data_IF_237835365857
#
_entry.id   IF_237835365857
#
_cell.length_a   1.000
_cell.length_b   1.000
_cell.length_c   1.000
_cell.angle_alpha   90.00
_cell.angle_beta   90.00
_cell.angle_gamma   90.00
#
_symmetry.space_group_name_H-M   'P 1'
#
loop_
_entity.id
_entity.type
_entity.pdbx_description
1 polymer ?
#
# COMPACT_ATOMS: atom_id res chain seq x y z
N UNK A 1 0.12 -20.67 -17.05
CA UNK A 1 -1.01 -21.39 -16.46
C UNK A 1 -2.55 -20.58 -16.98
N UNK A 2 -2.99 -21.53 -16.66
CA UNK A 2 -4.75 -21.53 -17.13
C UNK A 2 -5.20 -19.72 -17.00
N UNK A 3 -5.92 -19.27 -17.87
CA UNK A 3 -6.30 -17.58 -17.56
C UNK A 3 -7.86 -17.98 -17.26
N UNK A 4 -8.39 -16.94 -16.47
CA UNK A 4 -9.80 -17.17 -16.52
C UNK A 4 -10.32 -15.66 -15.68
N UNK A 5 -11.38 -15.98 -15.43
CA UNK A 5 -12.28 -14.42 -14.84
C UNK A 5 -13.92 -14.68 -14.62
N UNK A 6 -14.32 -14.12 -14.00
CA UNK A 6 -15.63 -14.56 -13.09
C UNK A 6 -16.61 -13.37 -14.95
N UNK A 7 -17.74 -13.80 -14.31
CA UNK A 7 -18.87 -12.88 -14.84
C UNK A 7 -20.02 -13.07 -13.46
N UNK A 8 -20.87 -12.02 -12.98
CA UNK A 8 -21.78 -12.16 -12.08
C UNK A 8 -22.98 -11.69 -12.31
N UNK A 9 -23.82 -12.35 -12.56
CA UNK A 9 -25.43 -12.16 -12.05
C UNK A 9 -25.89 -11.79 -11.00
N UNK A 10 -26.47 -10.74 -11.18
CA UNK A 10 -27.62 -9.95 -9.49
C UNK A 10 -28.38 -9.15 -10.22
N UNK A 11 -28.84 -8.37 -9.55
CA UNK A 11 -29.71 -7.35 -9.58
C UNK A 11 -28.69 -5.90 -10.11
N UNK A 12 -29.43 -5.14 -10.96
CA UNK A 12 -28.73 -3.74 -11.56
C UNK A 12 -29.46 -2.57 -10.69
N UNK A 13 -29.25 -2.50 -9.23
CA UNK A 13 -30.05 -1.06 -8.87
C UNK A 13 -28.48 -0.22 -8.33
N UNK A 14 -28.16 0.68 -8.94
CA UNK A 14 -27.27 1.38 -8.60
C UNK A 14 -27.65 2.21 -7.55
N UNK A 15 -29.16 2.91 -7.04
CA UNK A 15 -29.62 3.57 -5.66
C UNK A 15 -29.22 2.68 -4.82
N UNK A 16 -29.35 1.42 -4.67
CA UNK A 16 -29.13 0.71 -3.62
C UNK A 16 -27.81 0.02 -3.38
N UNK A 17 -26.99 0.53 -4.50
CA UNK A 17 -25.43 0.37 -4.29
C UNK A 17 -24.82 -1.60 -5.18
N UNK A 18 -26.10 -1.86 -5.87
CA UNK A 18 -26.01 -3.03 -6.69
C UNK A 18 -25.79 -2.72 -7.90
N UNK A 19 -24.63 -3.21 -8.17
CA UNK A 19 -23.59 -2.86 -9.63
C UNK A 19 -23.53 -4.36 -10.79
N UNK A 20 -23.90 -5.44 -10.41
CA UNK A 20 -24.01 -6.46 -11.18
C UNK A 20 -23.95 -6.40 -12.36
N UNK A 21 -22.98 -6.73 -13.25
CA UNK A 21 -22.98 -6.63 -15.10
C UNK A 21 -22.13 -7.94 -15.24
N UNK A 22 -23.42 -8.92 -15.98
CA UNK A 22 -22.47 -10.35 -16.93
C UNK A 22 -21.62 -9.65 -17.94
N UNK A 23 -22.10 -8.47 -18.60
CA UNK A 23 -21.19 -8.02 -19.75
C UNK A 23 -19.83 -8.14 -19.17
N UNK A 24 -19.70 -7.47 -17.94
CA UNK A 24 -18.03 -6.96 -17.59
C UNK A 24 -17.43 -8.36 -17.33
N UNK A 25 -16.43 -8.49 -17.51
CA UNK A 25 -15.27 -10.23 -17.52
C UNK A 25 -14.43 -9.21 -16.04
N UNK A 26 -14.39 -9.91 -14.85
CA UNK A 26 -13.98 -9.90 -13.80
C UNK A 26 -12.80 -10.59 -13.59
N UNK A 27 -11.63 -9.85 -12.75
CA UNK A 27 -10.49 -10.56 -12.14
C UNK A 27 -10.91 -10.77 -11.11
N UNK A 28 -10.23 -12.03 -10.48
CA UNK A 28 -10.74 -12.58 -9.01
C UNK A 28 -9.88 -11.85 -7.87
N UNK A 29 -10.50 -11.63 -7.02
CA UNK A 29 -9.59 -10.80 -5.89
C UNK A 29 -9.25 -11.52 -5.06
N UNK A 30 -8.54 -12.51 -5.49
CA UNK A 30 -8.10 -13.60 -4.67
C UNK A 30 -6.63 -13.89 -6.06
N UNK A 31 -6.75 -13.60 -6.74
CA UNK A 31 -5.93 -13.91 -7.80
C UNK A 31 -4.00 -13.56 -7.48
N UNK A 32 -3.71 -14.87 -7.48
CA UNK A 32 -1.99 -14.82 -7.14
C UNK A 32 -1.19 -13.82 -8.57
N UNK A 33 -1.80 -13.69 -9.78
CA UNK A 33 -1.63 -13.62 -10.84
C UNK A 33 -2.75 -13.11 -11.72
N UNK A 34 -2.66 -11.76 -12.13
CA UNK A 34 -3.11 -10.99 -13.35
C UNK A 34 -2.26 -10.55 -14.66
N UNK A 35 -3.13 -11.26 -15.91
CA UNK A 35 -2.37 -10.90 -16.93
C UNK A 35 -2.51 -9.58 -17.88
N UNK A 36 -2.14 -8.78 -18.04
CA UNK A 36 -2.91 -7.70 -19.02
C UNK A 36 -2.71 -6.45 -17.97
N UNK A 37 -2.66 -5.28 -18.80
CA UNK A 37 -2.31 -4.06 -18.00
C UNK A 37 -4.30 -3.66 -17.65
N UNK A 38 -4.90 -2.81 -17.26
CA UNK A 38 -6.18 -1.46 -17.07
C UNK A 38 -5.72 -0.61 -18.37
N UNK A 39 -6.22 -0.81 -19.34
CA UNK A 39 -6.05 0.11 -19.96
C UNK A 39 -7.70 1.10 -19.46
N UNK A 40 -7.63 2.42 -20.36
CA UNK A 40 -8.16 3.61 -20.48
C UNK A 40 -9.38 3.09 -21.75
N UNK A 41 -9.96 2.42 -21.77
CA UNK A 41 -11.38 1.90 -22.20
C UNK A 41 -13.02 1.49 -21.66
N UNK A 42 -13.52 2.00 -22.23
CA UNK A 42 -15.09 2.46 -21.97
C UNK A 42 -15.82 1.12 -22.25
N UNK A 43 -15.04 0.00 -22.46
CA UNK A 43 -15.78 -1.40 -22.24
C UNK A 43 -15.44 -1.54 -20.90
N UNK A 44 -14.74 -1.17 -20.23
CA UNK A 44 -14.90 -1.63 -18.47
C UNK A 44 -15.83 -1.13 -17.63
N UNK A 45 -16.22 0.02 -18.15
CA UNK A 45 -17.15 0.82 -17.37
C UNK A 45 -18.37 -0.56 -17.62
N UNK A 46 -18.81 -0.51 -16.09
CA UNK A 46 -20.09 -1.00 -15.53
C UNK A 46 -21.27 -0.62 -15.78
N UNK A 47 -21.37 1.15 -16.20
CA UNK A 47 -22.29 1.70 -16.57
C UNK A 47 -22.91 2.78 -14.96
N UNK A 48 -23.25 3.62 -15.38
CA UNK A 48 -23.72 4.93 -14.10
C UNK A 48 -25.08 4.63 -13.76
N UNK A 49 -25.88 4.77 -14.74
CA UNK A 49 -27.56 4.50 -14.22
C UNK A 49 -28.42 3.51 -14.98
N UNK A 50 -27.63 2.66 -16.13
CA UNK A 50 -28.15 1.83 -16.90
C UNK A 50 -26.81 1.16 -17.31
N UNK A 51 -26.67 -0.56 -16.88
CA UNK A 51 -25.80 -1.42 -17.16
C UNK A 51 -25.27 -1.26 -18.65
N UNK A 52 -23.98 -0.77 -18.80
CA UNK A 52 -23.39 -0.84 -20.27
C UNK A 52 -23.16 -2.47 -20.53
N UNK A 53 -23.48 -2.45 -22.08
CA UNK A 53 -24.04 -4.08 -22.15
C UNK A 53 -22.73 -4.56 -23.55
N UNK A 54 -22.04 -3.83 -23.63
CA UNK A 54 -20.82 -4.10 -24.33
C UNK A 54 -19.97 -5.03 -23.49
N UNK A 55 -19.31 -5.93 -24.04
CA UNK A 55 -18.24 -7.18 -23.24
C UNK A 55 -16.71 -6.32 -23.19
N UNK A 56 -16.48 -6.79 -22.08
CA UNK A 56 -15.03 -6.31 -21.53
C UNK A 56 -14.18 -7.56 -21.84
N UNK A 57 -14.67 -8.64 -22.23
CA UNK A 57 -13.48 -9.60 -22.39
C UNK A 57 -12.38 -9.49 -22.74
N UNK A 58 -12.37 -8.97 -24.35
CA UNK A 58 -11.42 -8.75 -24.78
C UNK A 58 -10.41 -7.72 -24.24
N UNK A 59 -11.03 -6.99 -22.84
CA UNK A 59 -9.94 -6.02 -22.77
C UNK A 59 -9.06 -5.71 -20.98
N UNK A 60 -10.39 -6.55 -20.74
CA UNK A 60 -10.14 -6.86 -18.81
C UNK A 60 -8.89 -7.26 -19.05
N UNK A 61 -8.20 -7.21 -17.93
CA UNK A 61 -7.10 -8.28 -17.61
C UNK A 61 -7.68 -9.50 -17.12
N UNK A 62 -6.93 -10.52 -16.86
CA UNK A 62 -7.05 -11.66 -16.94
C UNK A 62 -6.37 -12.31 -15.59
N UNK A 63 -7.09 -13.08 -14.20
CA UNK A 63 -6.47 -13.90 -13.80
C UNK A 63 -5.82 -15.06 -14.27
N UNK A 64 -4.61 -15.49 -13.57
CA UNK A 64 -3.74 -16.56 -13.78
C UNK A 64 -3.79 -17.62 -13.26
N UNK A 65 -4.04 -18.82 -13.19
CA UNK A 65 -3.75 -19.97 -12.33
C UNK A 65 -2.41 -20.06 -11.89
N UNK A 66 -1.77 -19.94 -10.82
CA UNK A 66 -0.18 -20.10 -10.52
C UNK A 66 0.01 -21.26 -9.54
N UNK A 67 1.61 -21.82 -9.62
CA UNK A 67 1.62 -22.59 -8.61
C UNK A 67 2.40 -22.20 -7.92
N UNK A 68 2.32 -22.17 -6.34
CA UNK A 68 2.54 -21.47 -5.28
C UNK A 68 3.91 -21.87 -4.52
N UNK A 69 4.24 -23.34 -4.89
CA UNK A 69 5.18 -24.13 -4.51
C UNK A 69 6.49 -23.53 -4.83
N UNK A 70 7.40 -23.30 -3.45
CA UNK A 70 8.92 -22.52 -3.43
C UNK A 70 9.86 -23.50 -1.91
N UNK A 71 10.59 -23.50 -2.65
CA UNK A 71 12.10 -23.74 -1.84
C UNK A 71 11.91 -23.17 -0.89
N UNK A 72 12.01 -23.12 0.79
CA UNK A 72 11.94 -22.18 1.76
C UNK A 72 13.11 -22.97 2.63
N UNK A 73 13.79 -23.56 2.19
CA UNK A 73 14.45 -24.60 2.96
C UNK A 73 15.60 -23.41 3.04
N UNK A 74 16.41 -23.25 4.25
CA UNK A 74 17.31 -22.52 5.41
C UNK A 74 16.99 -21.23 5.47
N UNK A 75 15.63 -20.80 4.79
CA UNK A 75 15.00 -19.79 4.86
C UNK A 75 14.55 -19.31 6.98
N UNK A 76 15.30 -18.31 7.05
CA UNK A 76 14.89 -17.72 8.60
C UNK A 76 14.56 -16.29 8.99
N UNK A 77 13.07 -15.33 9.35
CA UNK A 77 13.10 -14.48 9.57
C UNK A 77 13.85 -13.99 10.75
N UNK A 78 14.40 -12.79 10.36
CA UNK A 78 15.34 -11.94 11.28
C UNK A 78 14.87 -12.00 12.75
N UNK A 79 13.26 -11.56 13.00
CA UNK A 79 11.87 -11.30 13.98
C UNK A 79 13.74 -10.18 14.90
N UNK A 80 13.94 -8.85 14.21
CA UNK A 80 14.56 -7.87 14.75
C UNK A 80 13.84 -7.04 16.00
N UNK A 81 14.11 -7.11 17.23
CA UNK A 81 13.08 -6.19 18.02
C UNK A 81 13.02 -4.82 17.95
N UNK A 82 11.76 -4.38 17.91
CA UNK A 82 11.47 -3.08 17.89
C UNK A 82 12.23 -2.28 18.42
N UNK A 83 12.71 -2.41 19.13
CA UNK A 83 14.04 -1.03 19.72
C UNK A 83 15.08 -1.26 19.29
N UNK A 84 15.56 -2.14 18.33
CA UNK A 84 16.76 -2.22 17.52
C UNK A 84 16.46 -2.62 15.83
N UNK A 85 15.25 -2.16 15.28
CA UNK A 85 14.60 -1.50 14.31
C UNK A 85 14.38 -0.35 13.68
N UNK A 86 15.38 -0.30 12.79
CA UNK A 86 15.93 0.68 11.26
C UNK A 86 15.08 0.37 10.48
N UNK A 87 13.83 1.16 9.76
CA UNK A 87 13.54 0.84 8.59
C UNK A 87 14.13 2.01 7.43
N UNK A 88 14.25 1.63 6.67
CA UNK A 88 14.46 2.34 5.34
C UNK A 88 13.34 1.75 4.00
N UNK A 89 12.75 3.07 3.85
CA UNK A 89 11.78 2.88 2.81
C UNK A 89 12.32 3.36 1.57
N UNK A 90 11.91 2.35 0.59
CA UNK A 90 12.45 2.05 -1.03
C UNK A 90 11.68 2.03 -2.29
N UNK A 91 11.66 2.58 -3.32
CA UNK A 91 10.27 1.79 -4.36
C UNK A 91 11.19 0.77 -5.01
N UNK A 92 10.76 -0.25 -5.20
CA UNK A 92 11.54 -1.23 -5.83
C UNK A 92 12.56 -1.05 -7.18
N UNK A 93 12.03 -0.22 -8.29
CA UNK A 93 12.03 0.15 -9.42
C UNK A 93 13.15 1.31 -9.22
N UNK A 94 12.78 2.30 -8.30
CA UNK A 94 13.88 3.66 -8.46
C UNK A 94 14.92 3.61 -7.46
N UNK A 95 15.09 2.50 -6.98
CA UNK A 95 16.13 2.37 -5.47
C UNK A 95 17.29 1.49 -6.43
N UNK A 96 16.91 0.67 -7.52
CA UNK A 96 18.00 0.05 -8.26
C UNK A 96 18.21 0.48 -9.53
N UNK A 97 17.22 1.15 -10.23
CA UNK A 97 17.70 1.57 -11.48
C UNK A 97 18.93 2.28 -12.17
N UNK A 98 19.60 2.89 -11.73
CA UNK A 98 20.11 4.21 -11.58
C UNK A 98 21.37 3.18 -11.35
N UNK A 99 21.63 2.09 -10.53
CA UNK A 99 23.01 1.84 -9.44
C UNK A 99 23.84 1.30 -10.80
N UNK A 100 25.31 1.13 -10.97
CA UNK A 100 26.33 1.29 -11.97
C UNK A 100 26.55 0.00 -11.43
N UNK A 101 26.61 -0.25 -9.96
CA UNK A 101 27.30 -1.41 -9.44
C UNK A 101 26.29 -3.26 -10.02
N UNK A 102 25.25 -2.87 -10.45
CA UNK A 102 24.60 -4.02 -10.45
C UNK A 102 24.22 -4.36 -11.85
N UNK A 103 24.30 -5.49 -12.00
CA UNK A 103 23.90 -6.05 -14.15
C UNK A 103 23.01 -5.18 -14.42
N UNK A 104 22.57 -4.67 -15.50
CA UNK A 104 21.66 -3.64 -16.33
C UNK A 104 20.21 -4.59 -16.10
N UNK A 105 20.69 -5.71 -16.80
CA UNK A 105 19.35 -6.69 -17.05
C UNK A 105 18.51 -7.11 -15.16
N UNK A 106 19.19 -6.65 -14.17
CA UNK A 106 18.61 -6.87 -13.32
C UNK A 106 18.29 -5.44 -12.08
N UNK A 107 18.29 -4.21 -13.31
CA UNK A 107 18.38 -2.84 -12.61
C UNK A 107 16.68 -2.36 -12.43
N UNK A 108 16.58 -2.18 -11.10
CA UNK A 108 14.64 -1.37 -11.15
C UNK A 108 13.78 -2.99 -10.78
N UNK A 109 14.84 -3.95 -10.39
CA UNK A 109 13.79 -5.15 -10.34
C UNK A 109 13.69 -6.03 -9.02
N UNK A 110 12.75 -6.73 -8.65
CA UNK A 110 12.76 -7.68 -7.61
C UNK A 110 14.38 -8.61 -6.78
N UNK A 111 15.06 -8.86 -8.41
CA UNK A 111 16.09 -9.66 -8.23
C UNK A 111 17.34 -8.48 -8.24
N UNK A 112 17.57 -7.15 -8.25
CA UNK A 112 18.48 -6.37 -7.54
C UNK A 112 18.17 -6.30 -5.90
N UNK A 113 17.24 -6.28 -5.50
CA UNK A 113 17.52 -6.33 -4.06
C UNK A 113 17.83 -7.07 -2.95
N UNK A 114 17.73 -8.51 -3.62
CA UNK A 114 18.66 -9.87 -3.22
C UNK A 114 20.39 -9.73 -3.30
N UNK A 115 20.48 -8.77 -4.76
CA UNK A 115 22.28 -8.84 -5.28
C UNK A 115 22.93 -8.61 -4.16
N UNK A 116 24.04 -9.15 -4.06
CA UNK A 116 24.94 -8.90 -3.05
C UNK A 116 25.87 -7.63 -2.53
N UNK A 117 25.54 -6.41 -3.79
CA UNK A 117 26.08 -5.43 -3.77
C UNK A 117 25.23 -4.31 -2.91
N UNK A 118 23.82 -4.69 -3.06
CA UNK A 118 22.77 -4.07 -2.06
C UNK A 118 22.76 -4.00 -0.93
N UNK A 119 22.86 -5.76 -0.43
CA UNK A 119 22.78 -6.14 0.49
C UNK A 119 24.06 -5.16 1.20
N UNK A 120 24.95 -5.12 1.00
CA UNK A 120 26.18 -4.68 1.56
C UNK A 120 25.85 -2.93 1.53
N UNK A 121 25.04 -2.77 0.50
CA UNK A 121 24.71 -0.77 0.60
C UNK A 121 24.17 -0.97 2.01
N UNK A 122 22.70 -1.61 2.20
CA UNK A 122 21.83 -2.21 3.22
C UNK A 122 22.14 -1.92 4.79
N UNK A 123 23.73 -3.17 4.96
CA UNK A 123 24.34 -3.16 6.20
C UNK A 123 25.39 -1.85 6.11
N UNK A 124 25.81 -1.06 5.22
CA UNK A 124 26.42 -0.09 5.34
C UNK A 124 25.36 0.87 5.81
N UNK A 125 23.71 1.20 5.71
CA UNK A 125 23.58 2.08 6.51
C UNK A 125 23.04 1.79 8.24
N UNK A 126 22.75 1.04 8.03
CA UNK A 126 22.89 0.02 9.19
C UNK A 126 21.35 -0.32 9.76
N UNK A 127 20.60 -0.49 8.20
CA UNK A 127 18.93 -0.34 8.35
C UNK A 127 18.82 -2.44 8.80
N UNK A 128 18.07 -2.70 9.63
CA UNK A 128 17.52 -4.17 9.78
C UNK A 128 16.24 -4.24 9.39
N UNK A 129 15.81 -3.50 8.26
CA UNK A 129 14.31 -3.57 7.46
C UNK A 129 14.44 -3.00 6.44
N UNK A 130 14.00 -3.30 5.25
CA UNK A 130 13.25 -2.54 4.04
C UNK A 130 12.14 -2.88 4.05
N UNK A 131 11.37 -1.61 4.11
CA UNK A 131 10.09 -1.28 3.69
C UNK A 131 9.87 -1.15 2.18
N UNK A 132 8.75 -1.48 1.61
CA UNK A 132 8.75 -1.49 -0.11
C UNK A 132 7.24 -0.39 -0.49
N UNK A 133 7.55 0.04 -0.69
CA UNK A 133 6.47 0.86 -1.67
C UNK A 133 5.45 -0.15 -2.48
N UNK A 134 4.19 0.19 -2.25
CA UNK A 134 3.42 -1.31 -3.29
C UNK A 134 4.11 -2.17 -3.80
N UNK A 135 3.87 -3.11 -4.23
CA UNK A 135 4.14 -4.33 -4.47
C UNK A 135 3.30 -4.77 -5.12
N UNK A 136 2.09 -5.00 -4.64
CA UNK A 136 0.61 -5.51 -4.98
C UNK A 136 0.53 -4.75 -6.74
N UNK A 137 0.41 -6.04 -7.43
CA UNK A 137 -0.41 -5.24 -9.09
C UNK A 137 -1.22 -4.18 -8.48
N UNK A 138 -0.77 -3.25 -9.41
CA UNK A 138 -1.61 -2.10 -9.78
C UNK A 138 -1.39 -1.25 -10.72
N UNK A 139 -2.78 -0.27 -11.22
CA UNK A 139 -3.22 0.22 -12.59
C UNK A 139 -2.52 1.91 -12.22
N UNK A 140 -2.55 1.96 -13.73
CA UNK A 140 -2.51 3.11 -14.47
C UNK A 140 -3.56 4.18 -14.63
N UNK A 141 -3.62 5.11 -13.57
CA UNK A 141 -5.11 6.28 -13.80
C UNK A 141 -5.24 6.38 -15.43
N UNK A 142 -6.62 6.59 -15.79
CA UNK A 142 -6.82 7.32 -16.88
C UNK A 142 -5.94 8.51 -17.56
N UNK A 143 -6.46 9.05 -16.28
CA UNK A 143 -5.59 10.24 -16.62
C UNK A 143 -4.38 10.34 -17.47
N UNK A 144 -3.19 10.10 -16.17
CA UNK A 144 -1.83 9.77 -16.86
C UNK A 144 -2.05 8.74 -17.49
N UNK A 145 -2.36 7.56 -17.96
CA UNK A 145 -2.39 6.61 -19.71
C UNK A 145 -2.46 7.60 -21.04
N UNK A 146 -3.64 8.82 -20.44
CA UNK A 146 -3.82 9.95 -21.75
C UNK A 146 -2.77 10.71 -21.85
N UNK A 147 -1.82 11.05 -20.72
CA UNK A 147 -0.20 11.79 -20.70
C UNK A 147 0.29 10.68 -21.11
N UNK A 148 0.46 9.68 -21.86
CA UNK A 148 1.94 9.01 -21.91
C UNK A 148 2.65 8.76 -20.33
N UNK A 149 2.31 9.05 -19.28
CA UNK A 149 2.69 8.51 -18.28
C UNK A 149 2.24 7.32 -17.95
N UNK A 150 2.82 6.53 -16.78
CA UNK A 150 2.56 5.60 -15.84
C UNK A 150 2.46 5.96 -14.41
N UNK A 151 1.68 5.64 -13.49
CA UNK A 151 1.25 5.51 -11.91
C UNK A 151 2.87 4.63 -11.07
N UNK A 152 3.52 6.02 -10.77
CA UNK A 152 4.77 5.35 -10.51
C UNK A 152 4.88 4.84 -8.93
N UNK A 153 4.47 5.28 -7.80
CA UNK A 153 4.34 4.53 -6.42
C UNK A 153 3.53 3.34 -6.23
N UNK A 154 2.81 3.09 -6.88
CA UNK A 154 1.75 2.10 -7.00
C UNK A 154 0.61 2.09 -6.18
N UNK A 155 0.05 3.39 -5.49
CA UNK A 155 -0.99 3.06 -4.50
C UNK A 155 -2.22 3.79 -5.82
N UNK A 156 -2.62 2.59 -6.37
CA UNK A 156 -4.06 2.25 -7.15
C UNK A 156 -4.22 0.70 -6.95
N UNK A 157 -4.48 -0.10 -6.46
CA UNK A 157 -4.51 -1.60 -6.26
C UNK A 157 -5.27 -1.74 -7.36
N UNK A 158 -4.85 -3.21 -8.07
CA UNK A 158 -5.53 -3.83 -8.87
C UNK A 158 -6.07 -5.54 -8.77
N UNK A 159 -4.88 -5.99 -7.90
CA UNK A 159 -4.80 -7.65 -7.28
C UNK A 159 -3.78 -7.68 -6.65
N UNK A 160 -4.46 -7.35 -5.06
CA UNK A 160 -3.68 -7.73 -3.69
C UNK A 160 -2.80 -9.06 -2.94
N UNK A 161 -2.88 -10.00 -4.25
CA UNK A 161 -2.55 -11.38 -3.91
C UNK A 161 -1.39 -11.34 -4.74
N UNK A 162 -1.54 -10.50 -5.82
CA UNK A 162 -0.59 -10.61 -7.49
C UNK A 162 0.88 -9.81 -7.22
N UNK A 163 1.90 -10.25 -7.17
CA UNK A 163 2.63 -9.24 -7.42
C UNK A 163 2.86 -8.38 -9.23
N UNK A 164 3.38 -7.30 -8.79
CA UNK A 164 3.56 -6.10 -10.31
C UNK A 164 4.49 -6.89 -10.86
N UNK A 165 4.31 -7.59 -11.81
CA UNK A 165 5.08 -8.06 -12.96
C UNK A 165 6.33 -6.99 -13.78
N UNK A 166 5.73 -5.58 -13.42
CA UNK A 166 6.74 -4.42 -13.95
C UNK A 166 8.31 -4.63 -13.02
N UNK A 167 8.02 -4.98 -11.81
CA UNK A 167 9.02 -5.29 -10.85
C UNK A 167 10.19 -6.19 -11.01
N UNK A 168 10.08 -7.40 -12.31
CA UNK A 168 10.00 -8.87 -12.73
C UNK A 168 11.46 -8.16 -13.24
N UNK A 169 12.46 -8.81 -13.62
CA UNK A 169 13.77 -9.37 -14.37
C UNK A 169 12.89 -10.31 -15.37
N UNK A 170 11.81 -11.27 -14.84
CA UNK A 170 11.34 -11.92 -16.04
C UNK A 170 9.98 -11.91 -15.37
N UNK A 171 8.84 -11.28 -15.99
CA UNK A 171 7.26 -10.83 -16.17
C UNK A 171 6.66 -12.55 -15.35
N UNK A 172 7.25 -13.56 -15.96
CA UNK A 172 6.49 -14.61 -15.52
C UNK A 172 7.31 -15.88 -14.14
N UNK A 173 7.81 -14.95 -14.33
CA UNK A 173 8.41 -15.20 -12.52
C UNK A 173 8.45 -14.52 -11.70
N UNK A 174 7.93 -13.13 -11.75
CA UNK A 174 7.63 -12.09 -10.28
C UNK A 174 7.40 -12.42 -9.16
N UNK A 175 6.74 -13.71 -8.78
CA UNK A 175 6.55 -14.59 -7.23
C UNK A 175 8.11 -15.10 -6.78
N UNK A 176 8.68 -15.82 -7.60
CA UNK A 176 10.21 -16.17 -7.30
C UNK A 176 11.07 -15.52 -6.96
N UNK A 177 11.48 -14.39 -8.19
CA UNK A 177 12.35 -13.34 -7.73
C UNK A 177 12.20 -12.44 -6.61
N UNK A 178 10.73 -12.18 -6.39
CA UNK A 178 10.35 -11.27 -4.91
C UNK A 178 10.97 -12.27 -3.84
N UNK A 179 10.84 -13.98 -3.80
CA UNK A 179 10.76 -14.85 -2.60
C UNK A 179 12.10 -15.05 -2.65
N UNK A 180 13.06 -14.82 -4.03
CA UNK A 180 14.46 -15.30 -4.00
C UNK A 180 14.86 -13.79 -2.83
N UNK A 181 14.68 -12.70 -3.52
CA UNK A 181 15.08 -11.00 -2.71
C UNK A 181 14.72 -11.81 -1.47
N UNK A 182 13.58 -11.87 -0.55
CA UNK A 182 13.66 -11.86 0.44
C UNK A 182 14.13 -13.16 1.44
N UNK A 183 14.09 -13.99 0.88
CA UNK A 183 15.39 -15.36 1.31
C UNK A 183 16.75 -14.86 1.37
N UNK A 184 17.19 -13.75 0.45
CA UNK A 184 18.63 -13.17 0.90
C UNK A 184 18.68 -12.43 1.83
N UNK A 185 17.83 -11.22 1.53
CA UNK A 185 17.71 -10.17 1.91
C UNK A 185 17.52 -10.98 4.10
N UNK A 186 16.62 -11.77 4.65
CA UNK A 186 16.75 -12.59 5.95
C UNK A 186 18.41 -13.13 6.19
N UNK A 187 18.69 -14.30 4.79
CA UNK A 187 20.38 -14.42 5.44
C UNK A 187 21.16 -13.10 5.56
N UNK A 188 20.72 -11.81 5.31
CA UNK A 188 21.82 -11.06 5.70
C UNK A 188 21.20 -10.25 6.67
N UNK A 189 20.07 -10.52 7.91
CA UNK A 189 19.98 -10.03 8.82
C UNK A 189 18.54 -8.64 8.83
N UNK A 190 17.80 -8.86 7.70
CA UNK A 190 17.45 -7.81 7.15
C UNK A 190 16.06 -8.41 7.00
N UNK A 191 15.02 -7.46 7.17
CA UNK A 191 13.47 -8.14 7.38
C UNK A 191 12.64 -7.07 6.10
N UNK A 192 11.97 -7.60 5.62
CA UNK A 192 11.46 -7.10 4.29
C UNK A 192 9.84 -6.85 5.02
N UNK A 193 9.05 -5.36 5.31
CA UNK A 193 7.78 -4.95 5.30
C UNK A 193 7.59 -4.41 3.99
N UNK A 194 6.08 -4.63 3.48
CA UNK A 194 5.26 -4.44 2.65
C UNK A 194 4.02 -2.85 2.85
N UNK A 195 4.55 -2.37 1.88
CA UNK A 195 3.40 -1.47 1.78
C UNK A 195 2.19 -1.96 1.49
N UNK A 196 1.26 -1.57 2.00
CA UNK A 196 0.25 -2.27 1.55
C UNK A 196 -0.71 -1.85 1.52
N UNK A 197 -2.21 -1.30 0.11
CA UNK A 197 -2.60 -0.65 -0.21
C UNK A 197 -4.46 -1.38 -0.05
N UNK A 198 -4.73 -1.42 1.02
CA UNK A 198 -6.46 -2.14 1.51
C UNK A 198 -7.74 -1.09 1.71
N UNK A 199 -7.25 -0.08 1.39
CA UNK A 199 -8.08 1.29 1.63
C UNK A 199 -8.80 1.65 0.53
N UNK A 200 -8.62 1.32 -0.72
CA UNK A 200 -9.44 1.39 -1.95
C UNK A 200 -8.67 0.76 -3.22
N UNK A 201 -9.35 0.62 -4.52
CA UNK A 201 -9.18 -0.06 -5.35
C UNK A 201 -8.98 1.08 -6.52
N UNK A 202 -8.67 0.22 -7.59
CA UNK A 202 -8.52 0.97 -8.93
C UNK A 202 -9.34 1.07 -10.14
N UNK A 203 -10.71 0.54 -9.12
CA UNK A 203 -12.05 1.00 -9.92
C UNK A 203 -12.22 2.08 -9.88
N UNK A 204 -11.82 3.44 -8.77
CA UNK A 204 -11.71 4.45 -8.91
C UNK A 204 -13.41 5.01 -8.52
N UNK A 205 -13.87 6.35 -9.10
CA UNK A 205 -15.40 6.51 -8.75
C UNK A 205 -16.67 5.47 -9.27
N UNK A 206 -17.66 6.06 -9.43
CA UNK A 206 -18.61 5.24 -9.90
C UNK A 206 -18.67 5.65 -11.70
N UNK A 207 -17.86 6.24 -12.34
CA UNK A 207 -17.71 6.75 -13.32
C UNK A 207 -16.22 5.65 -13.90
N UNK A 208 -15.51 5.20 -12.84
CA UNK A 208 -14.84 4.22 -13.23
C UNK A 208 -14.85 2.82 -13.56
N UNK A 209 -13.71 1.95 -13.73
CA UNK A 209 -14.20 0.69 -14.49
C UNK A 209 -14.87 -0.34 -13.55
N UNK A 210 -14.98 -1.06 -13.94
CA UNK A 210 -15.60 -2.57 -13.29
C UNK A 210 -14.56 -3.71 -13.40
N UNK A 211 -14.01 -4.33 -12.87
CA UNK A 211 -13.05 -4.94 -13.58
C UNK A 211 -12.80 -6.28 -12.52
N UNK A 212 -13.29 -6.09 -10.83
CA UNK A 212 -12.90 -6.92 -9.88
C UNK A 212 -14.13 -6.52 -8.74
N UNK A 213 -13.50 -6.00 -7.70
CA UNK A 213 -14.55 -5.93 -6.32
C UNK A 213 -16.09 -5.78 -6.21
N UNK A 214 -16.03 -4.30 -7.17
CA UNK A 214 -17.16 -3.53 -8.19
C UNK A 214 -18.08 -4.38 -8.62
N UNK A 215 -18.09 -5.11 -9.44
CA UNK A 215 -18.66 -6.31 -10.47
C UNK A 215 -19.17 -7.82 -9.42
N UNK A 216 -17.77 -7.84 -8.30
CA UNK A 216 -18.87 -9.33 -7.39
C UNK A 216 -19.74 -9.06 -6.45
N UNK A 217 -19.36 -7.45 -5.72
CA UNK A 217 -20.08 -7.46 -4.85
C UNK A 217 -19.93 -6.05 -4.22
N UNK A 218 -20.51 -4.76 -4.94
CA UNK A 218 -20.33 -3.83 -4.93
C UNK A 218 -20.35 -3.23 -3.41
N UNK A 219 -21.84 -3.49 -2.98
CA UNK A 219 -22.23 -3.47 -1.80
C UNK A 219 -21.56 -3.84 -0.55
N UNK A 220 -20.87 -4.70 -0.67
CA UNK A 220 -20.53 -5.98 0.43
C UNK A 220 -18.73 -5.20 0.52
N UNK A 221 -18.10 -4.82 -0.59
CA UNK A 221 -16.60 -4.27 -0.51
C UNK A 221 -16.68 -2.69 -0.74
N UNK A 222 -17.75 -2.10 -0.83
CA UNK A 222 -17.38 -0.88 -0.94
C UNK A 222 -18.72 0.31 0.41
N UNK A 223 -17.78 1.26 0.87
CA UNK A 223 -18.57 2.53 1.48
C UNK A 223 -19.39 2.57 0.79
N UNK A 224 -20.92 2.18 0.66
CA UNK A 224 -21.86 3.15 -0.14
C UNK A 224 -22.91 4.19 0.78
N UNK A 225 -23.14 5.40 0.13
CA UNK A 225 -24.19 6.10 0.91
C UNK A 225 -25.48 5.81 0.14
N UNK A 226 -26.24 6.33 0.89
CA UNK A 226 -27.64 6.40 0.72
C UNK A 226 -28.17 6.56 -0.90
N UNK A 227 -27.33 7.45 -1.37
CA UNK A 227 -27.65 7.69 -3.01
C UNK A 227 -26.64 7.19 -4.00
N UNK A 228 -26.41 5.84 -3.43
CA UNK A 228 -25.21 4.81 -4.19
C UNK A 228 -23.99 5.21 -4.52
N UNK A 229 -23.51 6.28 -4.19
CA UNK A 229 -22.42 6.67 -4.22
C UNK A 229 -21.18 6.30 -3.64
N UNK A 230 -20.09 6.30 -3.69
CA UNK A 230 -19.44 5.83 -2.37
C UNK A 230 -18.93 7.19 -1.34
N UNK A 231 -18.45 6.45 -0.06
CA UNK A 231 -17.78 7.54 0.91
C UNK A 231 -16.73 7.29 0.57
N UNK A 232 -15.80 8.56 0.02
CA UNK A 232 -14.57 8.94 -0.51
C UNK A 232 -13.56 9.35 0.47
N UNK A 233 -13.21 8.17 0.98
CA UNK A 233 -12.73 8.79 2.77
C UNK A 233 -10.87 8.87 2.14
N UNK A 234 -10.69 8.30 1.20
CA UNK A 234 -9.12 8.42 0.70
C UNK A 234 -9.09 9.05 -0.47
N UNK A 235 -9.63 10.04 -0.78
CA UNK A 235 -9.59 10.68 -1.89
C UNK A 235 -9.13 10.27 -3.42
N UNK A 236 -9.08 8.68 -3.48
CA UNK A 236 -9.39 8.05 -4.45
C UNK A 236 -10.53 7.47 -5.42
N UNK A 237 -11.37 7.99 -4.99
CA UNK A 237 -12.92 7.93 -5.97
C UNK A 237 -13.78 6.76 -4.80
N UNK A 238 -13.08 5.50 -4.25
CA UNK A 238 -13.95 5.04 -3.36
C UNK A 238 -13.17 4.48 -1.52
N UNK A 239 -13.79 4.24 -0.95
CA UNK A 239 -13.13 3.25 0.39
C UNK A 239 -13.64 2.17 0.46
N UNK A 240 -12.72 1.26 0.43
CA UNK A 240 -13.50 -0.47 1.31
C UNK A 240 -13.73 -0.54 2.13
N UNK A 241 -14.63 -1.45 2.32
CA UNK A 241 -15.30 -1.42 3.56
C UNK A 241 -14.80 -2.91 4.30
N UNK A 242 -13.81 -2.26 4.92
CA UNK A 242 -13.32 -3.41 6.10
C UNK A 242 -13.80 -3.42 7.65
N UNK A 243 -14.91 -2.93 7.64
CA UNK A 243 -15.78 -3.64 8.20
C UNK A 243 -16.78 -4.83 8.29
N UNK A 244 -17.14 -5.27 6.83
CA UNK A 244 -17.73 -6.01 6.44
C UNK A 244 -17.27 -7.22 6.88
N UNK A 245 -17.78 -8.78 7.52
CA UNK A 245 -16.99 -9.84 7.59
C UNK A 245 -16.34 -9.99 6.32
N UNK A 246 -17.21 -9.92 5.48
CA UNK A 246 -16.63 -10.99 4.08
C UNK A 246 -15.46 -10.47 3.50
N UNK A 247 -15.22 -9.24 3.74
CA UNK A 247 -14.26 -8.40 3.37
C UNK A 247 -13.34 -8.15 4.50
N UNK A 248 -12.98 -8.57 5.33
CA UNK A 248 -12.34 -8.28 6.94
C UNK A 248 -11.84 -9.52 6.27
N UNK A 249 -12.42 -11.00 6.18
CA UNK A 249 -11.70 -12.10 6.10
C UNK A 249 -10.73 -12.25 4.55
N UNK A 250 -11.15 -11.61 3.25
CA UNK A 250 -10.77 -11.63 2.25
C UNK A 250 -9.02 -10.63 2.78
N UNK A 251 -9.40 -9.84 3.76
CA UNK A 251 -8.29 -8.46 3.25
C UNK A 251 -7.49 -9.73 4.56
N UNK A 252 -7.30 -10.35 5.86
CA UNK A 252 -6.92 -11.39 6.25
C UNK A 252 -6.46 -12.26 5.79
N UNK A 253 -6.78 -12.77 4.28
CA UNK A 253 -6.17 -13.29 4.03
C UNK A 253 -5.42 -13.04 2.87
N UNK A 254 -5.46 -12.11 2.21
CA UNK A 254 -4.42 -11.24 1.91
C UNK A 254 -3.15 -11.03 2.51
N UNK A 255 -3.34 -10.44 4.14
CA UNK A 255 -2.04 -10.17 4.50
C UNK A 255 -1.47 -11.65 5.36
N UNK A 256 -2.25 -12.71 5.24
CA UNK A 256 -1.65 -13.84 5.13
C UNK A 256 -0.49 -14.32 4.14
N UNK A 257 -0.99 -14.68 3.01
CA UNK A 257 -0.60 -14.95 1.18
C UNK A 257 0.45 -14.26 1.59
N UNK A 258 0.86 -12.96 1.70
CA UNK A 258 2.14 -12.33 1.88
C UNK A 258 3.10 -12.71 3.15
N UNK A 259 2.81 -12.82 4.55
CA UNK A 259 3.25 -14.00 5.20
C UNK A 259 3.75 -15.57 5.08
N UNK A 260 2.81 -16.22 5.17
CA UNK A 260 2.70 -17.65 4.89
C UNK A 260 3.37 -18.01 3.44
N UNK A 261 3.25 -17.14 2.26
CA UNK A 261 3.83 -17.37 0.83
C UNK A 261 4.90 -17.17 0.29
N UNK A 262 4.90 -15.69 1.15
CA UNK A 262 5.94 -15.16 0.74
C UNK A 262 7.41 -14.31 1.75
N UNK A 263 6.90 -14.94 2.50
CA UNK A 263 7.94 -14.70 3.75
C UNK A 263 8.16 -13.46 4.52
N UNK A 264 7.21 -12.39 4.69
CA UNK A 264 6.78 -10.78 4.90
C UNK A 264 7.12 -10.85 5.92
N UNK A 265 7.97 -10.04 6.78
CA UNK A 265 8.06 -9.46 8.40
C UNK A 265 6.95 -8.56 8.78
N UNK A 266 6.33 -7.59 7.96
CA UNK A 266 5.65 -6.97 8.55
C UNK A 266 4.93 -5.93 7.47
N UNK A 267 4.01 -5.33 8.25
CA UNK A 267 3.23 -4.36 7.34
C UNK A 267 3.37 -2.59 7.57
N UNK A 268 3.34 -2.26 6.36
CA UNK A 268 3.01 -0.56 6.59
C UNK A 268 1.52 -0.35 5.92
N UNK A 269 0.22 0.43 6.47
CA UNK A 269 -0.64 0.27 6.07
C UNK A 269 -1.09 1.45 5.96
N UNK A 270 -1.35 1.74 4.22
CA UNK A 270 -1.93 3.24 3.18
C UNK A 270 -2.98 3.43 4.20
N UNK A 271 -3.21 4.82 4.44
CA UNK A 271 -4.70 5.64 5.14
C UNK A 271 -5.08 4.28 6.20
N UNK A 272 -3.96 4.10 7.07
CA UNK A 272 -4.80 2.48 8.14
C UNK A 272 -5.83 3.36 8.14
N UNK A 273 -6.31 4.36 9.01
CA UNK A 273 -7.58 5.01 9.63
C UNK A 273 -8.90 4.25 9.14
N UNK A 274 -8.86 4.11 7.95
CA UNK A 274 -10.09 3.54 7.27
C UNK A 274 -10.27 1.65 7.40
N UNK A 275 -8.94 0.20 8.07
CA UNK A 275 -9.16 -0.47 8.75
C UNK A 275 -9.77 0.01 10.15
N UNK A 276 -10.37 0.76 10.79
CA UNK A 276 -10.33 0.83 11.77
C UNK A 276 -12.37 1.77 11.57
N UNK A 277 -12.22 2.10 10.73
CA UNK A 277 -14.04 2.64 10.24
C UNK A 277 -15.20 1.64 10.16
N UNK A 278 -16.36 2.36 11.39
CA UNK A 278 -17.23 1.46 11.59
C UNK A 278 -18.61 2.19 11.09
N UNK A 279 -18.69 3.46 11.09
CA UNK A 279 -18.27 4.17 10.10
C UNK A 279 -17.30 4.97 11.04
N UNK A 280 -17.63 5.52 12.25
CA UNK A 280 -16.72 6.08 12.42
C UNK A 280 -15.30 5.22 13.22
N UNK A 281 -13.95 5.68 13.55
CA UNK A 281 -12.82 4.97 13.85
C UNK A 281 -13.31 4.14 15.01
N UNK A 282 -12.77 2.96 15.31
CA UNK A 282 -12.44 2.57 16.66
C UNK A 282 -11.30 1.39 16.45
N UNK A 283 -11.14 1.61 17.86
CA UNK A 283 -9.70 0.38 18.29
C UNK A 283 -10.09 -1.11 18.10
N UNK A 284 -11.34 -1.30 18.15
CA UNK A 284 -11.80 -2.88 18.19
C UNK A 284 -12.49 -3.53 16.88
N UNK A 285 -12.32 -2.43 15.91
CA UNK A 285 -12.50 -2.72 14.54
C UNK A 285 -12.60 -4.12 14.21
N UNK A 286 -13.49 -4.75 13.37
CA UNK A 286 -13.60 -5.94 13.00
C UNK A 286 -12.00 -6.81 12.40
N UNK A 287 -11.53 -6.02 11.28
CA UNK A 287 -10.50 -5.86 10.99
C UNK A 287 -9.29 -6.01 12.22
N UNK A 288 -9.06 -4.99 12.76
CA UNK A 288 -8.28 -5.01 13.75
C UNK A 288 -8.23 -6.40 15.01
N UNK A 289 -9.51 -6.84 14.76
CA UNK A 289 -9.52 -7.96 15.71
C UNK A 289 -9.53 -9.17 15.40
N UNK A 290 -9.48 -8.96 13.91
CA UNK A 290 -9.55 -10.08 12.77
C UNK A 290 -7.68 -10.30 13.17
N UNK A 291 -6.81 -9.28 12.54
CA UNK A 291 -5.40 -9.50 12.89
C UNK A 291 -4.84 -9.68 14.21
N UNK A 292 -5.40 -9.50 15.61
CA UNK A 292 -4.67 -9.67 16.63
C UNK A 292 -5.60 -11.16 17.12
N UNK A 293 -6.14 -11.82 16.90
CA UNK A 293 -6.99 -13.16 16.79
C UNK A 293 -5.59 -14.09 15.65
N UNK A 294 -5.61 -13.96 15.01
CA UNK A 294 -4.86 -14.27 14.14
C UNK A 294 -3.35 -14.43 14.70
N UNK A 295 -2.71 -16.01 14.68
CA UNK A 295 -1.52 -16.63 15.14
C UNK A 295 -0.60 -16.51 14.39
N UNK A 296 -0.85 -15.86 13.03
CA UNK A 296 0.66 -15.56 12.31
C UNK A 296 0.65 -13.98 12.45
N UNK A 297 -0.48 -13.45 12.13
CA UNK A 297 -0.54 -11.32 11.82
C UNK A 297 -0.66 -10.98 12.94
N UNK A 298 -0.57 -11.54 14.11
CA UNK A 298 -0.09 -11.01 15.65
C UNK A 298 1.14 -10.68 15.85
N UNK A 299 2.02 -11.84 14.96
CA UNK A 299 3.58 -11.87 15.46
C UNK A 299 4.66 -10.93 14.72
N UNK A 300 4.01 -10.67 13.50
CA UNK A 300 4.24 -9.73 12.45
C UNK A 300 4.75 -8.48 12.82
N UNK A 301 5.41 -6.96 12.34
CA UNK A 301 5.63 -6.13 12.17
C UNK A 301 3.81 -5.13 11.87
N UNK A 302 3.35 -4.24 12.26
CA UNK A 302 2.44 -3.69 11.89
C UNK A 302 2.55 -2.30 12.17
N UNK A 303 2.42 -1.50 11.09
CA UNK A 303 2.71 -0.41 10.92
C UNK A 303 1.47 0.49 10.26
N UNK A 304 1.05 1.71 11.30
CA UNK A 304 -0.37 2.23 10.45
C UNK A 304 0.26 3.53 10.03
N UNK A 305 0.03 4.32 8.92
CA UNK A 305 -0.14 5.18 8.70
C UNK A 305 -1.48 5.89 9.21
N UNK A 306 -1.26 7.16 10.30
CA UNK A 306 -2.73 6.81 11.39
C UNK A 306 -3.31 8.08 10.70
N UNK A 307 -3.41 8.21 9.26
CA UNK A 307 -4.77 9.06 8.84
C UNK A 307 -5.20 8.72 7.62
N UNK A 308 -6.68 9.50 7.45
CA UNK A 308 -7.22 9.91 6.18
C UNK A 308 -7.93 10.96 5.96
N UNK A 309 -8.68 11.30 4.99
CA UNK A 309 -8.97 12.71 4.47
C UNK A 309 -10.39 12.75 4.93
N UNK A 310 -10.86 11.30 5.22
CA UNK A 310 -12.70 11.27 5.50
C UNK A 310 -12.65 12.04 7.10
N UNK A 311 -14.10 12.66 7.67
CA UNK A 311 -14.11 13.17 8.93
C UNK A 311 -13.26 12.28 10.17
N UNK A 312 -13.18 13.22 10.97
CA UNK A 312 -12.05 12.16 12.04
C UNK A 312 -11.11 10.98 11.75
N UNK A 313 -10.33 11.66 10.43
CA UNK A 313 -9.42 10.48 9.74
C UNK A 313 -8.00 10.42 10.23
N UNK A 314 -8.10 11.64 10.88
CA UNK A 314 -6.81 11.40 11.65
C UNK A 314 -6.78 11.26 13.42
N UNK A 315 -5.51 9.91 13.42
CA UNK A 315 -5.73 8.72 14.44
C UNK A 315 -4.38 9.04 15.12
N UNK A 316 -3.62 9.58 14.90
CA UNK A 316 -2.20 9.61 15.79
C UNK A 316 -2.22 9.19 16.96
N UNK A 317 -1.78 8.29 17.76
CA UNK A 317 -1.73 7.56 18.83
C UNK A 317 -2.89 6.81 19.14
N UNK A 318 -4.25 7.04 18.39
CA UNK A 318 -5.83 5.77 18.68
C UNK A 318 -4.83 4.53 18.00
N UNK A 319 -4.50 3.77 17.45
CA UNK A 319 -4.28 2.85 17.16
C UNK A 319 -4.47 1.85 18.21
N UNK A 320 -5.02 0.71 17.90
CA UNK A 320 -4.45 -0.70 19.00
C UNK A 320 -3.33 -0.90 19.12
N UNK A 321 -2.61 -1.28 20.68
CA UNK A 321 -1.36 -1.18 21.21
C UNK A 321 -0.46 -2.24 20.11
N UNK A 322 -1.31 -3.17 19.38
CA UNK A 322 -0.73 -4.19 18.05
C UNK A 322 0.44 -3.08 16.90
N UNK A 323 0.05 -2.55 16.84
CA UNK A 323 0.09 -1.47 15.57
C UNK A 323 1.12 -0.34 16.20
N UNK A 324 2.52 0.21 15.79
CA UNK A 324 3.23 0.95 15.74
C UNK A 324 2.85 2.10 14.44
N UNK A 325 2.89 3.54 14.65
CA UNK A 325 2.41 4.48 13.77
C UNK A 325 3.33 5.35 13.36
N UNK A 326 3.33 5.62 12.29
CA UNK A 326 3.96 6.62 11.45
C UNK A 326 3.83 8.02 12.61
N UNK A 327 4.81 9.01 13.10
CA UNK A 327 4.73 10.42 13.84
C UNK A 327 5.13 11.24 13.21
N UNK A 328 4.17 11.93 12.85
CA UNK A 328 4.13 13.33 12.09
C UNK A 328 4.61 14.19 12.53
N UNK A 329 4.37 14.25 13.96
CA UNK A 329 4.66 15.32 15.03
C UNK A 329 6.02 15.20 15.33
N UNK A 330 6.75 14.25 15.19
CA UNK A 330 8.20 14.19 14.98
C UNK A 330 8.94 14.18 13.82
N UNK A 331 8.70 13.92 12.81
CA UNK A 331 8.46 14.39 11.49
C UNK A 331 8.99 16.48 10.94
N UNK A 332 8.07 16.35 11.73
CA UNK A 332 7.90 18.03 11.60
C UNK A 332 8.16 18.90 12.48
N UNK A 333 8.54 18.59 14.00
CA UNK A 333 9.14 18.88 14.84
C UNK A 333 10.76 18.99 14.73
N UNK A 334 11.32 17.67 14.32
CA UNK A 334 12.82 17.67 13.77
C UNK A 334 12.87 18.77 12.61
N UNK A 335 12.37 18.30 11.63
CA UNK A 335 12.60 19.45 10.66
C UNK A 335 12.09 21.21 11.06
N UNK A 336 11.61 21.33 11.50
CA UNK A 336 11.18 22.63 12.32
C UNK A 336 12.13 23.32 13.41
N UNK A 337 13.09 21.92 14.45
CA UNK A 337 14.09 22.34 14.69
C UNK A 337 15.20 22.17 14.39
N UNK A 338 15.52 21.75 12.97
CA UNK A 338 17.07 21.69 12.56
C UNK A 338 16.83 22.99 11.56
N UNK A 339 15.61 22.67 10.71
CA UNK A 339 16.11 23.67 9.77
C UNK A 339 15.29 25.03 10.14
N UNK A 340 14.02 25.47 10.67
CA UNK A 340 13.73 26.63 10.93
C UNK A 340 14.17 27.26 11.81
N UNK A 341 14.88 26.20 13.21
CA UNK A 341 14.95 26.94 14.00
C UNK A 341 13.85 27.75 15.17
N UNK A 342 12.52 27.29 15.05
CA UNK A 342 11.18 27.45 15.79
C UNK A 342 10.25 26.68 16.44
N UNK A 343 11.22 25.62 16.84
CA UNK A 343 10.77 24.60 18.19
C UNK A 343 11.88 24.57 19.28
N UNK A 344 11.16 24.90 20.45
CA UNK A 344 11.81 24.64 21.61
C UNK A 344 12.48 23.36 21.88
N UNK A 345 13.85 23.40 22.42
CA UNK A 345 14.73 22.12 23.09
C UNK A 345 13.87 21.08 23.61
N UNK A 346 12.98 21.30 24.37
CA UNK A 346 11.62 20.72 25.50
C UNK A 346 10.97 20.17 24.33
N UNK A 347 10.22 20.74 23.46
CA UNK A 347 9.03 19.91 22.58
C UNK A 347 10.32 18.86 21.91
N UNK A 348 11.08 19.67 21.52
CA UNK A 348 11.96 18.49 20.36
C UNK A 348 12.42 17.23 21.19
N UNK A 349 12.93 17.14 22.47
CA UNK A 349 13.42 16.33 23.07
C UNK A 349 12.03 15.48 23.79
N UNK A 350 10.89 16.06 24.06
CA UNK A 350 9.66 15.21 23.89
C UNK A 350 9.42 14.22 22.72
N UNK A 351 9.30 14.87 22.30
CA UNK A 351 9.31 13.99 20.35
C UNK A 351 10.32 13.14 20.21
N UNK A 352 11.38 13.43 20.67
CA UNK A 352 12.58 12.12 20.47
C UNK A 352 12.66 10.80 21.61
N UNK A 353 12.03 11.58 22.66
CA UNK A 353 11.75 10.60 23.73
C UNK A 353 10.52 10.23 23.51
N UNK A 354 10.29 9.37 22.29
CA UNK A 354 8.97 8.86 21.91
C UNK A 354 7.41 8.95 22.21
N UNK A 355 7.34 10.77 22.20
CA UNK A 355 6.24 11.29 22.19
C UNK A 355 4.73 11.12 23.03
N UNK A 356 5.35 10.68 24.39
CA UNK A 356 4.62 10.16 25.41
C UNK A 356 3.29 11.02 25.86
N UNK A 357 3.21 11.83 25.15
CA UNK A 357 1.57 12.63 25.42
C UNK A 357 0.48 12.16 24.47
N UNK A 358 1.37 11.10 23.36
CA UNK A 358 0.78 10.91 22.42
C UNK A 358 0.37 9.09 22.02
N UNK A 359 1.57 8.59 22.50
CA UNK A 359 1.20 7.19 22.52
C UNK A 359 1.78 6.57 24.07
N UNK A 360 1.79 7.12 25.18
CA UNK A 360 1.92 6.37 26.43
C UNK A 360 0.84 5.88 26.98
N UNK A 361 -0.59 5.93 26.31
CA UNK A 361 -2.03 5.82 26.26
C UNK A 361 -2.11 4.75 25.90
N UNK A 362 -3.18 3.82 26.96
CA UNK A 362 -3.44 2.52 26.27
C UNK A 362 -2.24 1.15 26.32
N UNK A 363 -0.98 2.16 27.43
CA UNK A 363 0.03 1.04 27.72
C UNK A 363 0.84 0.89 26.00
N UNK A 364 1.16 1.59 25.68
CA UNK A 364 1.83 1.53 24.37
C UNK A 364 3.46 1.67 24.83
N UNK A 365 4.09 0.83 24.15
CA UNK A 365 5.54 1.08 24.46
C UNK A 365 5.98 2.27 23.94
N UNK A 366 7.60 2.69 24.17
CA UNK A 366 7.68 3.93 23.61
C UNK A 366 8.50 3.06 21.99
N UNK A 367 8.76 2.25 21.63
CA UNK A 367 8.66 2.09 20.16
C UNK A 367 7.08 1.91 19.70
N UNK A 368 6.34 2.10 20.06
CA UNK A 368 5.03 2.32 19.22
C UNK A 368 4.91 3.72 18.25
N UNK A 369 6.03 4.36 18.46
CA UNK A 369 6.11 5.66 17.65
C UNK A 369 7.10 5.24 16.44
N UNK A 370 6.91 5.32 15.01
CA UNK A 370 8.06 5.29 13.77
C UNK A 370 8.25 6.76 14.00
N UNK A 371 9.60 6.86 13.99
CA UNK A 371 10.01 8.62 14.06
C UNK A 371 10.71 8.46 12.62
N UNK A 372 10.08 9.23 11.37
CA UNK A 372 10.98 9.35 10.23
C UNK A 372 10.96 10.85 10.02
N UNK A 373 12.17 11.19 9.11
CA UNK A 373 12.40 12.57 9.10
C UNK A 373 11.55 12.99 7.80
N UNK A 374 11.64 11.57 6.54
CA UNK A 374 11.06 11.70 5.39
C UNK A 374 10.66 10.53 4.90
N UNK A 375 9.62 10.34 3.94
CA UNK A 375 8.74 9.41 3.48
C UNK A 375 8.66 9.50 1.75
N UNK A 376 7.85 8.94 0.99
CA UNK A 376 7.87 9.16 0.07
C UNK A 376 6.76 10.13 -0.42
N UNK A 377 5.93 10.70 0.25
CA UNK A 377 5.28 11.66 0.47
C UNK A 377 6.30 12.93 1.48
N UNK A 378 5.54 13.88 -0.08
CA UNK A 378 6.41 15.29 0.53
C UNK A 378 7.71 15.17 0.04
N UNK A 379 8.77 16.13 0.48
CA UNK A 379 9.92 16.51 0.38
C UNK A 379 11.14 15.31 0.45
N UNK A 380 11.85 14.85 -0.41
CA UNK A 380 13.33 13.90 0.14
C UNK A 380 14.06 14.99 0.83
N UNK A 381 15.07 14.07 1.85
CA UNK A 381 15.88 14.96 2.31
C UNK A 381 16.70 15.87 1.65
N UNK A 382 16.62 15.36 0.49
CA UNK A 382 17.55 16.70 -0.24
C UNK A 382 16.58 18.09 -0.49
N UNK A 383 15.33 17.91 -0.90
CA UNK A 383 14.29 19.00 -1.38
C UNK A 383 14.50 19.40 0.30
N UNK A 384 14.22 19.10 1.25
CA UNK A 384 14.32 19.70 2.40
C UNK A 384 14.84 21.02 2.94
N UNK A 385 16.00 20.40 2.14
CA UNK A 385 17.34 21.63 2.42
C UNK A 385 17.84 22.03 1.03
N UNK A 386 17.06 22.00 0.10
CA UNK A 386 17.12 22.68 -1.57
C UNK A 386 16.07 23.78 -1.80
N UNK A 387 15.08 23.91 -1.34
CA UNK A 387 13.67 24.09 -1.71
C UNK A 387 12.84 24.64 -1.16
N UNK A 388 12.25 25.82 -0.87
CA UNK A 388 11.56 26.61 -0.26
C UNK A 388 9.84 26.34 -0.27
N UNK A 389 9.34 25.70 -1.81
CA UNK A 389 8.44 24.89 -2.22
C UNK A 389 8.70 24.11 -2.84
N UNK A 390 7.23 23.82 -2.95
CA UNK A 390 7.31 22.51 -4.05
C UNK A 390 7.25 22.70 -5.42
N UNK A 391 7.93 21.65 -6.49
CA UNK A 391 8.03 21.98 -7.61
C UNK A 391 7.42 20.46 -8.52
N UNK A 392 6.16 20.45 -8.47
CA UNK A 392 5.30 19.33 -8.90
C UNK A 392 4.96 19.23 -10.33
N UNK A 393 5.25 20.61 -11.08
CA UNK A 393 4.76 20.96 -12.55
C UNK A 393 4.50 19.67 -13.71
N UNK A 394 5.86 18.87 -13.51
CA UNK A 394 6.15 17.75 -14.13
C UNK A 394 4.69 16.59 -14.15
N UNK A 395 4.03 16.71 -12.88
CA UNK A 395 3.24 15.60 -12.67
C UNK A 395 1.85 15.87 -14.01
N UNK A 396 1.66 17.35 -13.90
CA UNK A 396 0.40 17.58 -14.83
C UNK A 396 -0.79 18.14 -13.68
N UNK A 397 -0.18 18.59 -12.65
CA UNK A 397 -1.66 19.05 -11.73
C UNK A 397 -1.27 20.43 -11.49
N UNK A 398 -0.44 21.10 -12.16
CA UNK A 398 -0.43 22.69 -12.13
C UNK A 398 0.18 22.89 -10.46
N UNK A 399 1.15 21.84 -10.32
CA UNK A 399 1.77 22.34 -8.86
C UNK A 399 0.95 22.15 -7.45
N UNK A 400 -0.32 21.44 -7.74
CA UNK A 400 -1.49 21.36 -6.79
C UNK A 400 -1.35 20.51 -5.53
N UNK A 401 -0.89 19.15 -6.39
CA UNK A 401 -0.30 18.04 -5.43
C UNK A 401 0.81 18.11 -4.60
N UNK A 402 0.25 17.15 -3.83
CA UNK A 402 1.22 17.54 -2.45
C UNK A 402 1.35 17.83 -1.42
N UNK A 403 1.59 18.63 0.05
CA UNK A 403 1.72 19.60 0.75
C UNK A 403 2.82 20.55 0.57
N UNK A 404 2.02 21.58 0.70
CA UNK A 404 2.99 22.88 1.39
C UNK A 404 3.56 23.08 2.48
N UNK A 405 3.13 22.46 2.95
CA UNK A 405 3.73 22.22 4.51
C UNK A 405 5.29 21.14 4.70
N UNK A 406 6.11 21.81 4.24
CA UNK A 406 7.47 20.50 4.46
C UNK A 406 8.24 21.02 5.37
N UNK A 407 8.29 21.99 5.85
CA UNK A 407 8.98 23.03 7.13
C UNK A 407 10.53 22.56 6.50
N UNK A 408 10.75 22.91 5.51
CA UNK A 408 11.94 22.83 4.13
C UNK A 408 12.38 24.35 4.86
N UNK A 409 14.03 24.61 4.32
CA UNK A 409 14.50 25.60 4.13
C UNK A 409 16.02 25.98 3.26
N UNK A 410 16.14 26.63 2.43
CA UNK A 410 17.25 26.54 1.62
C UNK A 410 17.79 27.53 1.87
#
# INVERSE_FOLDING_TARGET
GLRYGYRVHGPWDPAQGHRFNPAKLLIDPSAHRVEGDLPDDERLHGGMWQPDRRDSAAVAPKSQVVDLRYDWRGDKPPRTPWGETVIYEAHVKGLTLLNPQLPEAIRGTYKALGHPAMIAYFKSLGISALELLPVAQFASEPRLQRMGLSNYWGYNPLAWFALDPRYASDPDRALDEFRDAVKALHAAGIEVILDIVLNHSAEIDLEGPTVSLRGIDNRSYYWVREDGDYHNWTGCGNTLNLSHPGVVEWARQCLRFWVDECHVDGFRFDLASVMGRTPEFRQDAPLFEAIRRDSVLSQVKLIAEPWDIGPGGYQVGNFPPLFAEWNDHFRDSARRFWLQQNVSLGDFAQRFAASSDLFARDGKPPSATVNLVTAHDGFTLRDCVCFNQKHNEANGEENRDGTNNNYSNN
#
